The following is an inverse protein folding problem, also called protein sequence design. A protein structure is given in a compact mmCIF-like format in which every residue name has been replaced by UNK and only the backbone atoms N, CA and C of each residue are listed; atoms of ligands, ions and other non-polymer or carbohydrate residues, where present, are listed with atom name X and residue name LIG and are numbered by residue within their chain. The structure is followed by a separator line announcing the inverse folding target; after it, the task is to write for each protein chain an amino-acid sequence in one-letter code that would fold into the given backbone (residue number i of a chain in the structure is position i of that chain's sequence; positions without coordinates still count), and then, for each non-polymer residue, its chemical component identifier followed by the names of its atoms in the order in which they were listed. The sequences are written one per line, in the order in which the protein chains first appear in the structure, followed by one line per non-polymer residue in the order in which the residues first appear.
data_IF_082864402222
#
_entry.id   IF_082864402222
#
_cell.length_a   1.000
_cell.length_b   1.000
_cell.length_c   1.000
_cell.angle_alpha   90.00
_cell.angle_beta   90.00
_cell.angle_gamma   90.00
#
_symmetry.space_group_name_H-M   'P 1'
#
loop_
_entity.id
_entity.type
_entity.pdbx_description
1 polymer ?
#
# COMPACT_ATOMS: atom_id res chain seq x y z
N UNK A 1 -23.92 13.73 2.22
CA UNK A 1 -23.02 14.97 2.70
C UNK A 1 -22.00 14.60 2.86
N UNK A 2 -21.17 15.12 1.86
CA UNK A 2 -19.51 14.97 2.52
C UNK A 2 -18.96 15.69 3.75
N UNK A 3 -18.16 14.89 4.87
CA UNK A 3 -17.98 15.64 5.76
C UNK A 3 -17.30 16.63 5.56
N UNK A 4 -17.01 18.14 5.70
CA UNK A 4 -16.15 19.46 5.72
C UNK A 4 -14.82 19.11 6.07
N UNK A 5 -14.88 18.03 7.47
CA UNK A 5 -13.28 17.73 7.70
C UNK A 5 -12.58 16.82 7.10
N UNK A 6 -13.39 16.04 5.98
CA UNK A 6 -12.42 15.46 5.00
C UNK A 6 -11.81 16.62 3.85
N UNK A 7 -11.96 17.46 3.48
CA UNK A 7 -11.94 18.69 2.85
C UNK A 7 -10.59 19.25 3.21
N UNK A 8 -11.34 19.33 4.73
CA UNK A 8 -9.92 20.55 5.53
C UNK A 8 -9.04 19.65 5.78
N UNK A 9 -8.82 18.56 6.33
CA UNK A 9 -8.02 17.72 6.27
C UNK A 9 -6.78 17.29 4.85
N UNK A 10 -7.48 17.40 3.92
CA UNK A 10 -6.62 17.27 2.53
C UNK A 10 -6.28 18.81 2.09
N UNK A 11 -7.06 19.84 2.28
CA UNK A 11 -6.65 21.12 2.10
C UNK A 11 -5.59 21.44 3.18
N UNK A 12 -5.76 21.05 4.25
CA UNK A 12 -4.43 21.60 5.45
C UNK A 12 -3.17 21.02 5.07
N UNK A 13 -2.57 19.48 4.55
CA UNK A 13 -2.29 18.42 4.03
C UNK A 13 -1.90 19.33 3.03
N UNK A 14 -2.08 19.98 2.11
CA UNK A 14 -1.90 20.84 0.54
C UNK A 14 -1.38 22.01 1.44
N UNK A 15 -1.73 22.46 2.10
CA UNK A 15 -1.22 24.00 2.60
C UNK A 15 0.02 23.40 3.32
N UNK A 16 0.31 22.55 4.05
CA UNK A 16 1.15 22.28 4.83
C UNK A 16 2.33 21.81 3.44
N UNK A 17 1.93 20.94 2.64
CA UNK A 17 2.72 20.84 1.47
C UNK A 17 2.97 21.73 0.89
N UNK A 18 2.55 22.80 0.98
CA UNK A 18 2.90 24.22 0.20
C UNK A 18 3.70 25.25 0.99
N UNK A 19 3.02 24.90 2.00
CA UNK A 19 3.79 26.08 2.94
C UNK A 19 5.69 25.32 3.08
N UNK A 20 5.58 24.09 3.46
CA UNK A 20 6.95 23.15 3.62
C UNK A 20 7.92 23.32 2.02
N UNK A 21 7.30 23.27 0.92
CA UNK A 21 8.00 23.41 0.03
C UNK A 21 8.54 25.13 -0.27
N UNK A 22 8.50 25.97 0.30
CA UNK A 22 9.07 27.07 0.23
C UNK A 22 10.47 26.75 1.17
N UNK A 23 11.68 26.32 0.80
CA UNK A 23 12.83 26.00 1.37
C UNK A 23 13.55 25.36 0.88
N UNK A 24 15.15 25.55 0.76
CA UNK A 24 16.40 24.59 0.05
C UNK A 24 15.71 22.96 0.12
N UNK A 25 16.60 22.57 -0.84
CA UNK A 25 16.87 20.90 -0.70
C UNK A 25 17.29 20.05 -0.26
N UNK A 26 17.13 21.25 0.99
CA UNK A 26 17.91 20.00 2.47
C UNK A 26 16.85 20.25 3.42
N UNK A 27 15.79 20.99 3.24
CA UNK A 27 14.23 21.29 3.85
C UNK A 27 13.57 19.81 3.48
N UNK A 28 12.27 19.72 4.18
CA UNK A 28 11.40 18.98 4.33
C UNK A 28 10.26 18.63 3.65
N UNK A 29 10.56 19.54 2.56
CA UNK A 29 9.92 19.59 0.98
C UNK A 29 9.77 18.16 0.51
N UNK A 30 11.24 17.84 0.10
CA UNK A 30 11.24 16.32 -0.58
C UNK A 30 10.46 15.33 0.16
N UNK A 31 10.91 15.34 1.34
CA UNK A 31 10.45 13.93 2.46
C UNK A 31 8.74 14.20 2.35
N UNK A 32 8.32 15.22 2.30
CA UNK A 32 7.00 15.49 2.15
C UNK A 32 6.09 14.78 0.67
N UNK A 33 6.83 15.04 -0.43
CA UNK A 33 6.41 14.30 -1.72
C UNK A 33 6.77 13.29 -1.28
N UNK A 34 7.80 12.31 -1.17
CA UNK A 34 7.99 11.07 -1.10
C UNK A 34 7.04 10.31 -0.12
N UNK A 35 6.84 10.91 1.32
CA UNK A 35 5.87 10.46 2.26
C UNK A 35 4.78 10.75 2.00
N UNK A 36 3.86 11.54 0.82
CA UNK A 36 2.82 11.45 -0.22
C UNK A 36 2.44 10.01 -0.57
N UNK A 37 3.79 9.88 -1.98
CA UNK A 37 3.76 8.95 -2.55
C UNK A 37 4.07 7.42 -1.78
N UNK A 38 5.10 7.48 -0.95
CA UNK A 38 5.13 6.20 -0.49
C UNK A 38 3.74 5.78 0.31
N UNK A 39 2.88 6.97 1.07
CA UNK A 39 1.73 6.95 2.15
C UNK A 39 0.42 6.47 1.07
N UNK A 40 0.66 6.49 -0.25
CA UNK A 40 -0.56 6.26 -0.95
C UNK A 40 0.05 4.72 -1.39
N UNK A 41 1.04 4.39 -1.88
CA UNK A 41 0.83 2.95 -1.77
C UNK A 41 0.95 2.33 -0.86
N UNK A 42 1.06 2.19 0.82
CA UNK A 42 0.55 2.02 1.87
C UNK A 42 -0.85 1.95 2.19
N UNK A 43 -1.29 2.82 1.21
CA UNK A 43 -3.42 3.07 1.40
C UNK A 43 -4.02 2.07 0.45
N UNK A 44 -3.35 1.68 -0.81
CA UNK A 44 -3.68 0.73 -1.49
C UNK A 44 -3.24 -0.56 -1.05
N UNK A 45 -2.32 -0.99 -0.34
CA UNK A 45 -2.06 -2.29 0.65
C UNK A 45 -3.33 -2.06 1.82
N UNK A 46 -3.51 -1.41 2.50
CA UNK A 46 -4.32 -1.03 3.60
C UNK A 46 -5.74 -1.13 2.90
N UNK A 47 -6.24 -0.85 1.72
CA UNK A 47 -7.48 -1.12 0.91
C UNK A 47 -7.59 -2.74 0.76
N UNK A 48 -6.82 -3.39 0.38
CA UNK A 48 -6.40 -4.56 0.08
C UNK A 48 -6.74 -5.54 1.34
N UNK A 49 -5.55 -5.21 2.58
CA UNK A 49 -6.17 -5.75 4.06
C UNK A 49 -7.43 -5.43 4.16
N UNK A 50 -8.64 -4.13 4.29
CA UNK A 50 -9.72 -3.49 5.16
C UNK A 50 -10.18 -4.54 4.00
N UNK A 51 -10.52 -4.62 3.00
CA UNK A 51 -11.53 -5.41 1.77
C UNK A 51 -11.59 -6.84 2.54
N UNK A 52 -10.31 -7.80 2.62
CA UNK A 52 -9.88 -9.11 3.30
C UNK A 52 -10.45 -9.19 4.61
N UNK A 53 -10.37 -7.79 5.18
CA UNK A 53 -11.35 -7.99 6.92
C UNK A 53 -12.57 -8.00 6.52
N UNK A 54 -13.01 -6.88 5.84
CA UNK A 54 -14.10 -6.73 5.73
C UNK A 54 -15.25 -8.17 5.34
N UNK A 55 -14.43 -9.20 4.14
CA UNK A 55 -14.63 -10.13 3.76
C UNK A 55 -14.76 -11.45 4.84
N UNK A 56 -14.06 -11.25 5.23
CA UNK A 56 -13.31 -12.84 5.90
C UNK A 56 -13.06 -12.64 7.96
N UNK A 57 -13.20 -11.54 7.99
CA UNK A 57 -13.23 -10.67 9.40
C UNK A 57 -11.47 -11.13 10.28
N UNK A 58 -10.69 -11.39 9.05
CA UNK A 58 -9.35 -12.19 9.34
C UNK A 58 -8.43 -10.93 8.81
N UNK A 59 -7.02 -10.99 8.83
CA UNK A 59 -6.23 -10.13 8.11
C UNK A 59 -5.26 -10.72 7.19
N UNK A 60 -4.88 -10.43 6.08
CA UNK A 60 -3.92 -11.50 5.22
C UNK A 60 -2.87 -10.70 5.48
N UNK A 61 -1.94 -11.46 6.17
CA UNK A 61 -0.52 -11.83 6.08
C UNK A 61 0.10 -11.88 4.94
N UNK A 62 -0.12 -12.34 4.11
CA UNK A 62 -0.05 -12.86 2.47
C UNK A 62 0.04 -11.58 1.45
N UNK A 63 -0.68 -10.27 2.20
CA UNK A 63 -0.83 -9.36 1.00
C UNK A 63 -0.12 -8.65 0.53
N UNK A 64 1.80 -8.55 1.38
CA UNK A 64 2.99 -8.20 0.80
C UNK A 64 3.40 -9.11 -0.21
N UNK A 65 3.43 -10.40 -0.20
CA UNK A 65 3.76 -11.00 -1.19
C UNK A 65 2.70 -11.05 -2.49
N UNK A 66 1.84 -10.79 -2.56
CA UNK A 66 0.88 -10.23 -3.46
C UNK A 66 1.77 -9.37 -4.39
N UNK A 67 2.24 -8.15 -4.14
CA UNK A 67 3.46 -6.97 -4.57
C UNK A 67 4.11 -7.68 -5.32
N UNK A 68 5.33 -8.53 -4.10
CA UNK A 68 6.95 -8.98 -5.08
C UNK A 68 6.83 -9.55 -5.72
N UNK A 69 5.85 -10.75 -5.50
CA UNK A 69 5.43 -11.58 -6.91
C UNK A 69 5.33 -11.13 -7.95
N UNK A 70 4.15 -10.15 -7.94
CA UNK A 70 3.96 -9.04 -9.28
C UNK A 70 4.70 -8.77 -9.96
N UNK A 71 5.47 -8.10 -9.42
CA UNK A 71 7.07 -7.26 -9.19
C UNK A 71 7.81 -8.37 -10.04
N UNK A 72 8.27 -9.47 -9.40
CA UNK A 72 8.82 -10.96 -10.02
C UNK A 72 8.35 -11.07 -11.36
N UNK A 73 7.15 -10.98 -11.54
CA UNK A 73 6.76 -11.55 -12.60
C UNK A 73 6.44 -10.60 -13.87
N UNK A 74 6.72 -9.60 -13.60
CA UNK A 74 7.13 -8.02 -14.32
C UNK A 74 8.54 -7.86 -14.56
N UNK A 75 9.41 -7.92 -13.53
CA UNK A 75 10.80 -8.86 -13.89
C UNK A 75 11.15 -9.71 -14.98
N UNK A 76 10.39 -10.87 -14.80
CA UNK A 76 10.62 -12.41 -15.56
C UNK A 76 10.13 -11.53 -17.13
N UNK A 77 9.39 -11.25 -17.40
CA UNK A 77 8.47 -10.72 -18.73
C UNK A 77 9.69 -9.95 -19.41
N UNK A 78 10.23 -8.74 -18.42
CA UNK A 78 10.77 -7.58 -19.07
C UNK A 78 12.59 -8.11 -19.51
N UNK A 79 12.87 -8.59 -18.30
CA UNK A 79 14.55 -8.89 -18.52
C UNK A 79 15.04 -10.19 -19.01
N UNK A 80 14.13 -10.58 -18.92
CA UNK A 80 14.02 -12.29 -19.34
C UNK A 80 13.51 -12.79 -20.78
N UNK A 81 12.38 -11.79 -20.81
CA UNK A 81 11.63 -12.18 -22.26
C UNK A 81 11.75 -11.05 -23.26
N UNK A 82 12.65 -9.66 -22.39
CA UNK A 82 12.57 -8.51 -23.26
C UNK A 82 11.16 -7.73 -23.61
N UNK A 83 10.16 -7.98 -22.93
CA UNK A 83 9.21 -7.48 -23.09
C UNK A 83 8.64 -6.16 -22.62
N UNK A 84 8.00 -5.92 -22.82
CA UNK A 84 7.46 -3.92 -22.59
C UNK A 84 6.75 -4.04 -21.85
N UNK A 85 6.54 -2.91 -20.77
CA UNK A 85 5.90 -3.00 -19.60
C UNK A 85 4.22 -2.91 -19.95
N UNK A 86 3.75 -2.30 -21.47
CA UNK A 86 2.38 -3.12 -22.12
C UNK A 86 1.90 -4.55 -21.88
N UNK A 87 3.28 -5.62 -21.92
CA UNK A 87 2.96 -6.47 -21.64
C UNK A 87 3.24 -7.19 -20.06
N UNK A 88 4.41 -6.56 -20.15
CA UNK A 88 4.73 -6.76 -18.28
C UNK A 88 3.53 -6.47 -17.04
N UNK A 89 2.97 -5.69 -16.97
CA UNK A 89 2.27 -5.40 -16.06
C UNK A 89 0.53 -5.69 -16.13
N UNK A 90 -0.15 -6.22 -17.13
CA UNK A 90 -1.17 -6.83 -17.15
C UNK A 90 -0.48 -8.37 -17.30
N UNK A 91 0.48 -8.61 -17.10
CA UNK A 91 0.87 -10.27 -16.87
C UNK A 91 1.06 -10.49 -15.34
N UNK A 92 1.64 -9.29 -14.71
CA UNK A 92 1.95 -9.37 -12.79
C UNK A 92 0.24 -9.13 -12.49
N UNK A 93 -0.57 -8.09 -13.16
CA UNK A 93 -1.89 -8.33 -12.40
C UNK A 93 -2.58 -9.26 -12.59
N UNK A 94 -2.42 -10.10 -13.44
CA UNK A 94 -3.24 -11.71 -13.80
C UNK A 94 -2.53 -12.29 -12.99
N UNK A 95 -1.25 -12.58 -12.64
CA UNK A 95 -0.57 -13.30 -11.63
C UNK A 95 -1.19 -13.19 -10.49
N UNK A 96 -0.96 -11.97 -9.96
CA UNK A 96 -1.80 -11.82 -9.07
C UNK A 96 -2.84 -11.69 -8.68
N UNK A 97 -3.89 -11.58 -9.72
CA UNK A 97 -5.37 -12.00 -9.70
C UNK A 97 -5.46 -13.53 -9.15
N UNK A 98 -4.78 -14.08 -10.51
CA UNK A 98 -4.91 -15.62 -9.91
C UNK A 98 -4.33 -16.02 -8.74
N UNK A 99 -3.53 -15.88 -8.09
CA UNK A 99 -2.66 -16.43 -6.72
C UNK A 99 -3.86 -15.80 -6.11
N UNK A 100 -4.20 -14.76 -5.79
CA UNK A 100 -5.36 -13.96 -5.05
C UNK A 100 -6.78 -15.35 -5.13
N UNK A 101 -7.54 -15.63 -6.36
CA UNK A 101 -8.55 -16.48 -6.54
C UNK A 101 -7.73 -17.85 -6.11
N UNK A 102 -6.69 -18.49 -6.31
CA UNK A 102 -6.10 -19.94 -5.92
C UNK A 102 -5.99 -19.77 -3.91
N UNK A 103 -5.94 -18.74 -3.67
CA UNK A 103 -5.50 -18.26 -1.89
C UNK A 103 -7.36 -18.07 -1.39
N UNK A 104 -8.16 -17.50 -1.90
CA UNK A 104 -9.20 -17.90 -1.69
C UNK A 104 -10.20 -19.33 -1.89
N UNK A 105 -9.97 -19.77 -3.25
CA UNK A 105 -10.47 -21.00 -3.21
C UNK A 105 -9.93 -22.62 -2.65
N UNK A 106 -8.84 -22.44 -2.42
CA UNK A 106 -7.95 -23.98 -1.75
C UNK A 106 -7.54 -23.55 -0.42
N UNK A 107 -7.66 -22.00 0.23
CA UNK A 107 -7.43 -21.85 1.41
C UNK A 107 -8.21 -21.24 2.49
N UNK A 108 -8.78 -20.08 2.02
CA UNK A 108 -9.80 -19.26 2.81
C UNK A 108 -10.83 -20.11 2.53
N UNK A 109 -11.74 -20.69 1.18
CA UNK A 109 -13.11 -20.98 1.54
C UNK A 109 -13.14 -22.52 2.69
N UNK A 110 -12.07 -23.11 2.04
CA UNK A 110 -12.56 -24.28 3.21
C UNK A 110 -12.25 -24.22 4.90
N UNK A 111 -11.21 -23.26 5.08
CA UNK A 111 -11.32 -22.52 6.90
C UNK A 111 -12.41 -21.72 7.25
N UNK A 112 -13.06 -20.90 6.01
CA UNK A 112 -14.33 -20.25 6.70
C UNK A 112 -15.10 -20.49 7.65
N UNK A 113 -15.27 -21.40 8.25
CA UNK A 113 -15.76 -21.50 9.40
C UNK A 113 -15.31 -22.65 10.64
N UNK A 114 -13.96 -22.46 10.06
CA UNK A 114 -13.22 -22.72 11.19
C UNK A 114 -12.92 -21.28 12.69
N UNK A 115 -11.83 -21.69 13.35
CA UNK A 115 -11.77 -20.47 14.32
C UNK A 115 -11.02 -19.30 13.77
N UNK A 116 -11.29 -18.23 13.51
CA UNK A 116 -10.52 -17.42 12.91
C UNK A 116 -8.66 -17.05 13.09
N UNK A 117 -8.34 -17.69 13.81
CA UNK A 117 -7.23 -17.64 14.53
C UNK A 117 -6.34 -18.84 13.05
N UNK A 118 -7.28 -19.97 13.13
CA UNK A 118 -6.56 -20.71 12.23
C UNK A 118 -6.37 -20.34 10.41
N UNK A 119 -7.54 -19.68 10.07
CA UNK A 119 -7.24 -18.74 8.90
C UNK A 119 -6.39 -17.37 9.37
N UNK A 120 -5.98 -17.09 9.78
CA UNK A 120 -4.74 -16.13 10.56
C UNK A 120 -3.65 -16.62 10.03
N UNK A 121 -3.28 -17.87 11.09
CA UNK A 121 -2.30 -18.54 10.72
C UNK A 121 -1.64 -19.10 9.47
N UNK A 122 -2.57 -19.63 8.86
CA UNK A 122 -2.86 -19.76 7.10
C UNK A 122 -2.22 -18.84 6.70
N UNK A 123 -2.66 -17.84 6.65
CA UNK A 123 -2.28 -16.46 5.84
C UNK A 123 -0.89 -16.44 5.49
N UNK A 124 -0.45 -16.57 7.16
CA UNK A 124 1.03 -16.27 7.49
C UNK A 124 1.69 -17.36 7.33
N UNK A 125 1.01 -18.74 7.18
CA UNK A 125 1.97 -20.06 6.05
C UNK A 125 2.28 -19.57 5.36
N UNK A 126 0.64 -19.30 4.26
CA UNK A 126 1.00 -18.44 2.76
C UNK A 126 2.42 -18.01 2.65
N UNK A 127 1.87 -16.87 3.46
CA UNK A 127 3.14 -15.24 3.47
C UNK A 127 4.72 -16.24 2.95
N UNK A 128 4.90 -17.17 4.16
CA UNK A 128 6.44 -18.24 4.29
C UNK A 128 6.49 -18.77 3.10
N UNK A 129 5.67 -19.69 2.90
CA UNK A 129 5.57 -20.66 1.68
C UNK A 129 5.88 -19.98 0.44
N UNK A 130 5.68 -18.68 0.09
CA UNK A 130 5.67 -17.60 -1.35
C UNK A 130 6.95 -17.05 -1.02
N UNK A 131 7.22 -16.71 0.24
CA UNK A 131 8.86 -16.24 0.10
C UNK A 131 9.97 -17.37 0.18
N UNK A 132 9.35 -18.54 0.84
CA UNK A 132 10.27 -19.87 0.42
C UNK A 132 10.38 -19.75 -1.34
N UNK A 133 9.40 -19.56 -1.61
CA UNK A 133 9.32 -20.09 -3.48
C UNK A 133 10.14 -19.24 -4.03
N UNK A 134 9.79 -17.69 -3.20
CA UNK A 134 10.78 -16.73 -4.49
C UNK A 134 12.40 -16.83 -3.69
N UNK A 135 12.48 -16.92 -2.72
CA UNK A 135 13.92 -17.64 -2.58
C UNK A 135 14.95 -18.65 -3.33
N UNK A 136 13.95 -19.81 -3.46
CA UNK A 136 14.31 -21.16 -4.22
C UNK A 136 14.39 -20.44 -5.67
N UNK A 137 13.66 -20.01 -6.15
CA UNK A 137 13.49 -19.58 -7.62
C UNK A 137 14.40 -18.17 -8.09
N UNK A 138 14.67 -17.32 -7.12
CA UNK A 138 15.35 -15.93 -7.61
C UNK A 138 16.90 -16.12 -6.82
N UNK A 139 16.99 -16.64 -5.55
CA UNK A 139 17.94 -16.40 -4.38
C UNK A 139 17.62 -15.40 -3.78
N UNK A 140 18.37 -14.92 -2.70
CA UNK A 140 18.53 -13.90 -2.04
C UNK A 140 19.73 -12.36 -2.82
N UNK A 141 19.66 -12.55 -4.15
CA UNK A 141 20.68 -11.82 -4.92
C UNK A 141 19.30 -10.54 -5.11
N UNK A 142 19.74 -9.54 -4.59
CA UNK A 142 18.98 -8.12 -5.46
C UNK A 142 18.98 -8.32 -6.90
N UNK A 143 17.76 -8.18 -7.28
CA UNK A 143 17.49 -7.61 -8.76
C UNK A 143 17.09 -6.09 -8.83
N UNK A 144 17.40 -5.58 -9.90
CA UNK A 144 16.74 -4.03 -10.50
C UNK A 144 15.73 -4.45 -11.43
N UNK A 145 14.55 -3.83 -11.01
CA UNK A 145 13.16 -3.67 -12.15
C UNK A 145 13.62 -1.66 -12.66
N UNK A 146 13.40 -2.13 -13.64
CA UNK A 146 13.43 -0.44 -14.35
C UNK A 146 11.97 0.45 -14.03
N UNK A 147 12.36 1.85 -13.72
CA UNK A 147 10.86 1.85 -13.27
C UNK A 147 10.14 2.42 -14.81
N UNK A 148 8.83 2.35 -14.44
CA UNK A 148 8.17 2.26 -16.27
C UNK A 148 8.30 3.92 -16.74
N UNK A 149 8.55 4.82 -16.33
CA UNK A 149 8.98 5.67 -17.10
C UNK A 149 10.33 6.47 -16.57
N UNK A 150 11.14 5.73 -17.22
CA UNK A 150 12.97 6.19 -17.50
C UNK A 150 12.38 7.45 -18.67
N UNK A 151 13.37 8.66 -18.05
CA UNK A 151 13.59 9.40 -18.93
C UNK A 151 15.15 9.53 -18.85
N UNK A 152 15.52 8.30 -19.56
CA UNK A 152 17.05 8.41 -19.68
C UNK A 152 17.02 8.31 -21.54
N UNK A 153 17.00 9.71 -21.66
CA UNK A 153 16.74 10.43 -23.39
C UNK A 153 17.45 11.64 -23.34
N UNK A 154 17.81 12.39 -22.47
CA UNK A 154 18.14 13.82 -22.46
C UNK A 154 19.59 13.94 -21.71
N UNK A 155 20.26 14.26 -22.31
CA UNK A 155 21.62 14.22 -21.92
C UNK A 155 22.23 15.00 -20.53
N UNK A 156 22.89 14.27 -19.41
CA UNK A 156 23.12 15.24 -18.24
C UNK A 156 23.09 15.98 -17.74
N UNK A 157 21.53 16.13 -17.94
CA UNK A 157 20.56 17.43 -17.35
C UNK A 157 19.63 16.44 -16.19
N UNK A 158 19.55 17.07 -15.34
CA UNK A 158 18.39 16.13 -13.56
C UNK A 158 17.27 16.75 -14.93
N UNK A 159 16.40 15.59 -15.05
CA UNK A 159 15.53 15.99 -15.99
C UNK A 159 14.12 15.80 -15.37
N UNK A 160 13.59 17.07 -14.48
CA UNK A 160 12.86 17.05 -13.62
C UNK A 160 11.71 18.33 -13.68
N UNK A 161 10.48 18.17 -14.00
CA UNK A 161 9.80 19.78 -13.07
C UNK A 161 10.04 20.37 -12.03
N UNK A 162 10.69 21.52 -12.39
CA UNK A 162 10.76 22.68 -11.04
C UNK A 162 9.88 23.19 -10.81
N UNK A 163 9.67 22.65 -9.30
CA UNK A 163 8.50 23.62 -9.03
C UNK A 163 9.39 24.24 -7.19
N UNK A 164 9.08 25.27 -7.59
CA UNK A 164 10.37 26.42 -6.84
C UNK A 164 11.52 25.94 -6.98
N UNK A 165 12.46 25.84 -6.04
CA UNK A 165 14.16 25.32 -5.73
C UNK A 165 13.85 24.18 -5.91
N UNK A 166 12.93 22.96 -6.06
CA UNK A 166 12.74 21.79 -6.23
C UNK A 166 11.98 20.78 -7.35
N UNK A 167 13.19 20.01 -7.82
CA UNK A 167 12.84 19.49 -8.95
C UNK A 167 12.49 17.82 -8.63
N UNK A 168 11.11 17.57 -8.51
CA UNK A 168 10.06 16.59 -8.90
C UNK A 168 10.80 15.88 -10.12
N UNK A 169 11.18 14.41 -9.72
CA UNK A 169 11.04 13.44 -10.88
C UNK A 169 9.87 13.05 -11.53
N UNK A 170 10.30 12.87 -12.78
CA UNK A 170 8.40 12.86 -13.83
C UNK A 170 7.91 11.91 -12.98
N UNK A 171 8.85 10.38 -12.74
CA UNK A 171 8.20 9.32 -12.22
C UNK A 171 7.31 9.69 -11.08
N UNK A 172 7.92 10.36 -9.94
CA UNK A 172 7.24 10.35 -8.75
C UNK A 172 5.95 11.43 -8.82
N UNK A 173 5.94 12.39 -9.96
CA UNK A 173 4.91 12.92 -10.74
C UNK A 173 3.43 11.65 -11.44
N UNK A 174 4.22 11.15 -12.04
CA UNK A 174 3.45 9.63 -12.65
C UNK A 174 2.92 8.79 -11.20
N UNK A 175 3.48 8.75 -10.53
CA UNK A 175 2.83 7.82 -9.21
C UNK A 175 1.72 8.36 -8.66
N UNK A 176 2.32 9.72 -8.49
CA UNK A 176 1.05 10.52 -7.78
C UNK A 176 -0.34 10.50 -8.80
N UNK A 177 -0.15 10.34 -9.98
CA UNK A 177 -0.76 10.57 -10.81
C UNK A 177 -1.81 9.38 -10.83
N UNK A 178 -1.02 8.60 -10.79
CA UNK A 178 -1.79 6.81 -11.33
C UNK A 178 -2.26 6.47 -9.75
N UNK A 179 -1.75 7.08 -8.62
CA UNK A 179 -2.41 6.71 -7.21
C UNK A 179 -3.95 7.65 -7.14
N UNK A 180 -3.44 8.97 -7.56
CA UNK A 180 -4.68 9.71 -7.46
C UNK A 180 -6.22 9.57 -8.21
N UNK A 181 -5.55 8.82 -9.47
CA UNK A 181 -6.85 8.14 -10.01
C UNK A 181 -7.03 6.65 -9.45
N UNK A 182 -6.06 5.79 -9.17
CA UNK A 182 -6.65 5.03 -8.57
C UNK A 182 -7.59 5.07 -6.89
N UNK A 183 -7.41 6.06 -6.39
CA UNK A 183 -8.13 6.76 -5.17
C UNK A 183 -9.30 7.02 -5.83
N UNK A 184 -9.09 7.53 -6.57
CA UNK A 184 -10.81 8.04 -7.35
C UNK A 184 -11.73 6.94 -8.00
N UNK A 185 -10.87 5.89 -8.55
CA UNK A 185 -11.92 4.82 -9.21
C UNK A 185 -12.01 3.98 -8.01
N UNK A 186 -10.99 3.56 -7.07
CA UNK A 186 -11.72 2.89 -5.76
C UNK A 186 -12.93 3.60 -5.28
N UNK A 187 -12.61 4.84 -4.69
CA UNK A 187 -13.93 5.46 -4.37
C UNK A 187 -15.15 5.57 -4.39
N UNK A 188 -15.17 5.71 -6.22
CA UNK A 188 -16.33 5.91 -6.95
C UNK A 188 -16.99 3.79 -7.14
N UNK A 189 -15.90 3.21 -7.53
CA UNK A 189 -16.52 1.70 -7.41
C UNK A 189 -16.65 1.24 -6.49
N UNK A 190 -16.82 1.59 -5.01
CA UNK A 190 -17.18 1.19 -3.81
C UNK A 190 -18.52 1.78 -3.38
N UNK A 191 -19.07 2.90 -3.82
CA UNK A 191 -19.93 4.17 -3.61
C UNK A 191 -20.80 4.12 -4.23
N UNK A 192 -20.48 3.43 -6.03
CA UNK A 192 -21.35 3.86 -7.41
C UNK A 192 -21.95 2.23 -7.84
N UNK A 193 -21.05 1.09 -7.76
CA UNK A 193 -21.17 -0.36 -8.44
C UNK A 193 -21.39 -1.02 -7.48
N UNK A 194 -22.50 -2.15 -7.69
CA UNK A 194 -22.89 -3.06 -7.57
C UNK A 194 -22.78 -3.87 -6.73
N UNK A 195 -21.49 -4.32 -7.13
CA UNK A 195 -20.31 -5.27 -6.63
C UNK A 195 -19.57 -4.34 -5.46
N UNK A 196 -19.01 -3.08 -5.69
CA UNK A 196 -18.93 -2.39 -4.25
C UNK A 196 -19.68 -2.53 -3.30
N UNK A 197 -21.23 -2.06 -3.39
CA UNK A 197 -22.13 -2.17 -2.27
C UNK A 197 -22.54 -3.85 -2.07
N UNK A 198 -22.55 -4.37 -2.81
CA UNK A 198 -22.27 -5.77 -2.75
C UNK A 198 -21.30 -5.99 -1.32
N UNK A 199 -19.76 -6.16 -1.79
CA UNK A 199 -18.73 -6.17 -0.83
C UNK A 199 -19.13 -5.32 0.77
N UNK A 200 -19.72 -4.51 0.54
CA UNK A 200 -20.42 -3.48 1.70
C UNK A 200 -21.48 -4.12 2.51
N UNK A 201 -22.35 -4.77 2.12
CA UNK A 201 -23.24 -5.52 2.50
C UNK A 201 -22.50 -6.63 3.03
N UNK A 202 -22.07 -7.26 2.40
CA UNK A 202 -21.85 -8.38 3.03
C UNK A 202 -20.72 -8.73 4.13
N UNK A 203 -20.07 -7.33 4.32
CA UNK A 203 -19.09 -6.90 5.16
C UNK A 203 -20.08 -6.95 6.51
N UNK A 204 -20.99 -6.04 6.64
CA UNK A 204 -21.99 -6.08 7.60
C UNK A 204 -22.41 -7.31 8.26
N UNK A 205 -23.32 -7.57 7.01
CA UNK A 205 -23.94 -9.40 7.39
C UNK A 205 -23.95 -10.41 6.42
N UNK A 206 -23.33 -11.32 6.31
CA UNK A 206 -23.38 -12.12 5.89
C UNK A 206 -24.05 -13.18 5.37
N UNK A 207 -25.33 -13.47 6.42
CA UNK A 207 -26.16 -14.04 6.33
C UNK A 207 -27.23 -13.37 5.77
N UNK A 208 -27.54 -12.04 6.08
CA UNK A 208 -28.50 -11.04 5.53
C UNK A 208 -28.43 -11.23 3.94
N UNK A 209 -27.45 -10.69 3.48
CA UNK A 209 -26.65 -11.00 2.31
C UNK A 209 -27.27 -11.72 1.52
N UNK A 210 -27.09 -13.17 1.77
CA UNK A 210 -27.90 -14.64 1.22
C UNK A 210 -29.10 -14.44 1.06
N UNK A 211 -29.62 -14.29 2.23
CA UNK A 211 -31.04 -13.79 2.08
C UNK A 211 -31.76 -13.17 0.92
N UNK A 212 -31.04 -11.91 0.61
CA UNK A 212 -31.45 -10.76 -0.76
C UNK A 212 -31.11 -11.72 -1.95
N UNK A 213 -30.21 -12.93 -1.92
CA UNK A 213 -29.96 -13.70 -3.22
C UNK A 213 -28.82 -13.01 -3.75
N UNK A 214 -27.56 -12.68 -2.94
CA UNK A 214 -26.46 -11.52 -2.87
C UNK A 214 -25.09 -13.21 -3.25
N UNK A 215 -24.64 -13.62 -4.15
CA UNK A 215 -23.93 -14.81 -3.83
C UNK A 215 -22.77 -14.57 -3.17
N UNK A 216 -22.42 -14.77 -2.03
CA UNK A 216 -21.40 -14.41 -1.21
C UNK A 216 -19.99 -15.19 -1.47
N UNK A 217 -20.10 -15.97 -1.82
CA UNK A 217 -18.64 -16.86 -2.67
C UNK A 217 -18.00 -15.93 -3.35
N UNK A 218 -19.00 -15.50 -4.30
CA UNK A 218 -18.55 -14.67 -5.80
C UNK A 218 -18.32 -13.60 -4.86
N UNK A 219 -18.87 -12.77 -4.06
CA UNK A 219 -18.01 -11.56 -3.22
C UNK A 219 -16.73 -11.63 -3.06
N UNK A 220 -16.73 -13.06 -1.89
CA UNK A 220 -15.30 -13.39 -1.79
C UNK A 220 -14.44 -13.12 -2.45
N UNK A 221 -14.59 -14.13 -3.58
CA UNK A 221 -13.86 -14.24 -4.81
C UNK A 221 -13.09 -13.15 -5.82
N UNK A 222 -13.96 -12.02 -5.25
CA UNK A 222 -13.89 -10.68 -5.84
C UNK A 222 -13.08 -10.18 -4.74
N UNK A 223 -13.32 -10.20 -3.18
CA UNK A 223 -12.92 -9.06 -2.61
C UNK A 223 -11.10 -9.95 -2.67
N UNK A 224 -10.93 -11.34 -2.77
CA UNK A 224 -9.17 -11.86 -2.92
C UNK A 224 -8.45 -11.27 -3.93
N UNK A 225 -9.44 -11.39 -5.52
CA UNK A 225 -8.37 -10.80 -6.06
C UNK A 225 -8.53 -9.83 -6.44
N UNK A 226 -9.24 -8.56 -5.98
CA UNK A 226 -9.35 -7.03 -6.23
C UNK A 226 -7.98 -6.71 -5.09
N UNK A 227 -7.90 -7.52 -3.93
CA UNK A 227 -7.29 -7.08 -2.88
C UNK A 227 -5.44 -7.36 -3.44
N UNK A 228 -5.58 -9.15 -4.67
CA UNK A 228 -4.33 -9.15 -4.55
C UNK A 228 -4.29 -7.78 -5.78
N UNK A 229 -4.56 -7.70 -6.73
CA UNK A 229 -4.58 -6.66 -7.85
C UNK A 229 -4.04 -5.66 -7.22
N UNK A 230 -4.44 -4.89 -5.94
CA UNK A 230 -4.18 -3.72 -5.64
C UNK A 230 -2.66 -3.58 -4.74
N UNK A 231 -2.53 -5.46 -4.00
CA UNK A 231 -0.59 -5.17 -3.75
C UNK A 231 -0.21 -5.60 -5.04
N UNK A 232 -0.18 -5.95 -6.82
CA UNK A 232 0.57 -6.02 -7.27
C UNK A 232 0.95 -4.89 -7.73
N UNK A 233 -0.20 -3.62 -8.06
CA UNK A 233 0.04 -2.55 -8.38
C UNK A 233 1.20 -1.62 -7.17
N UNK A 234 0.79 -1.90 -6.10
CA UNK A 234 1.48 -1.28 -5.40
C UNK A 234 3.11 -1.74 -5.23
N UNK A 235 3.05 -2.73 -5.58
CA UNK A 235 4.14 -3.73 -5.56
C UNK A 235 5.08 -3.03 -6.70
N UNK A 236 4.44 -2.91 -7.80
CA UNK A 236 5.12 -2.31 -9.26
C UNK A 236 5.07 -0.93 -8.85
N UNK A 237 4.40 -0.05 -8.18
CA UNK A 237 5.07 1.53 -8.45
C UNK A 237 6.09 1.55 -7.06
N UNK A 238 6.51 1.05 -6.03
CA UNK A 238 6.59 0.75 -4.87
C UNK A 238 8.76 0.51 -5.22
N UNK A 239 8.24 -0.67 -6.03
CA UNK A 239 9.68 -1.42 -5.78
C UNK A 239 11.04 -1.15 -6.99
N UNK A 240 10.49 -0.29 -8.00
CA UNK A 240 11.23 -0.08 -8.68
C UNK A 240 11.99 1.36 -8.79
N UNK A 241 11.26 2.74 -7.97
CA UNK A 241 11.48 4.21 -7.67
C UNK A 241 12.09 3.90 -6.18
N UNK A 242 11.55 3.18 -5.13
CA UNK A 242 11.18 3.78 -3.65
C UNK A 242 12.47 2.68 -2.80
N UNK A 243 11.77 1.27 -3.23
CA UNK A 243 13.03 0.28 -2.63
C UNK A 243 13.97 0.57 -3.26
N UNK A 244 14.14 0.36 -4.54
CA UNK A 244 15.04 0.22 -5.26
C UNK A 244 15.99 -1.26 -5.88
N UNK A 245 15.40 -1.99 -5.19
CA UNK A 245 15.83 -3.82 -5.30
C UNK A 245 14.61 -4.55 -4.86
N UNK A 246 14.55 -5.09 -5.69
CA UNK A 246 13.65 -6.14 -5.74
C UNK A 246 13.98 -8.03 -5.05
N UNK A 247 13.94 -8.18 -4.23
CA UNK A 247 14.45 -9.25 -3.45
C UNK A 247 13.19 -9.71 -2.40
N UNK A 248 13.01 -11.17 -2.08
CA UNK A 248 12.22 -11.45 -1.66
C UNK A 248 11.86 -10.98 -0.07
N UNK A 249 10.26 -11.16 -0.38
CA UNK A 249 9.74 -10.60 1.28
C UNK A 249 10.25 -9.09 0.86
N UNK A 250 9.88 -8.17 0.00
CA UNK A 250 10.60 -6.72 -0.09
C UNK A 250 9.28 -6.21 0.57
N UNK A 251 7.81 -6.52 -0.21
CA UNK A 251 6.88 -6.12 0.15
C UNK A 251 6.18 -6.35 1.36
N UNK A 252 6.40 -7.46 2.00
CA UNK A 252 6.32 -8.20 3.21
C UNK A 252 7.22 -7.09 4.48
N UNK A 253 8.30 -6.83 4.17
CA UNK A 253 9.11 -6.27 5.33
C UNK A 253 8.92 -5.07 5.08
N UNK A 254 9.04 -3.84 4.23
CA UNK A 254 8.82 -2.31 3.99
C UNK A 254 7.78 -2.20 3.84
N UNK A 255 6.78 -2.59 3.56
CA UNK A 255 5.13 -2.16 3.19
C UNK A 255 4.16 -2.46 3.97
N UNK A 256 3.94 -3.75 4.63
CA UNK A 256 2.98 -4.85 5.15
C UNK A 256 2.66 -3.99 6.62
N UNK A 257 3.71 -3.55 7.54
CA UNK A 257 3.38 -3.03 8.67
C UNK A 257 3.08 -2.02 8.81
N UNK A 258 3.43 -1.08 8.03
CA UNK A 258 2.78 0.62 7.07
C UNK A 258 1.40 0.53 7.03
N UNK A 259 1.20 -0.57 5.90
CA UNK A 259 0.07 -0.24 5.39
C UNK A 259 -0.72 -0.88 6.70
N UNK A 260 -0.54 -2.37 7.42
CA UNK A 260 -1.56 -2.33 8.57
C UNK A 260 -1.71 -1.63 9.54
N UNK A 261 -0.65 -0.56 9.73
CA UNK A 261 -0.77 0.95 10.61
C UNK A 261 -1.40 1.95 10.02
N UNK A 262 -1.93 1.86 8.64
CA UNK A 262 -2.58 2.94 7.76
C UNK A 262 -4.06 2.39 8.00
N UNK A 263 -4.00 0.52 8.15
CA UNK A 263 -5.70 0.21 7.95
C UNK A 263 -6.18 0.63 9.40
N UNK A 264 -5.61 0.61 10.53
CA UNK A 264 -5.58 0.61 11.81
C UNK A 264 -5.90 2.20 11.80
N UNK A 265 -5.09 2.80 11.56
CA UNK A 265 -4.83 4.64 11.80
C UNK A 265 -6.16 5.09 10.94
N UNK A 266 -6.35 4.74 9.84
CA UNK A 266 -7.52 5.03 8.99
C UNK A 266 -9.24 4.61 9.53
N UNK A 267 -9.24 3.21 9.85
CA UNK A 267 -10.38 2.68 10.63
C UNK A 267 -10.79 1.07 9.83
N UNK A 268 -10.05 -0.11 10.60
CA UNK A 268 -10.27 -0.99 9.80
C UNK A 268 -11.99 -1.36 9.15
N UNK A 269 -12.88 -0.63 9.36
CA UNK A 269 -14.38 -0.66 8.58
C UNK A 269 -14.22 0.43 7.60
N UNK A 270 -13.26 1.44 7.42
CA UNK A 270 -13.69 2.09 6.13
C UNK A 270 -12.79 2.28 5.21
N UNK A 271 -12.84 1.64 4.03
CA UNK A 271 -12.15 2.27 2.87
C UNK A 271 -10.99 2.60 2.60
N UNK A 272 -12.39 4.54 2.54
CA UNK A 272 -11.36 5.67 2.36
C UNK A 272 -10.64 5.97 3.57
N UNK A 273 -10.55 5.77 4.81
CA UNK A 273 -9.68 5.69 5.98
C UNK A 273 -8.20 4.94 5.67
N UNK A 274 -8.61 3.72 5.41
CA UNK A 274 -7.51 2.99 5.01
C UNK A 274 -6.47 3.91 3.98
N UNK A 275 -6.73 4.39 3.29
CA UNK A 275 -6.09 5.44 2.39
C UNK A 275 -5.68 6.47 2.58
N UNK A 276 -6.51 7.18 3.57
CA UNK A 276 -5.60 8.37 4.08
C UNK A 276 -4.78 7.95 5.32
N UNK A 277 -4.98 6.75 5.96
CA UNK A 277 -4.20 6.29 6.99
C UNK A 277 -2.90 6.40 6.70
N UNK A 278 -2.48 5.49 5.15
CA UNK A 278 -1.51 5.26 4.90
C UNK A 278 -0.88 6.55 4.19
N UNK A 279 -1.63 7.50 3.95
CA UNK A 279 -0.75 9.22 3.40
C UNK A 279 -0.28 9.57 4.98
N UNK A 280 -1.06 9.81 6.13
CA UNK A 280 -0.54 9.96 7.46
C UNK A 280 0.61 9.26 7.42
N UNK A 281 0.45 7.85 7.41
CA UNK A 281 1.76 6.71 8.11
C UNK A 281 2.71 7.36 7.10
N UNK A 282 3.07 7.34 6.01
CA UNK A 282 4.10 7.50 4.83
C UNK A 282 4.56 9.21 5.25
N UNK A 283 3.60 10.19 5.61
CA UNK A 283 3.96 11.67 6.13
C UNK A 283 5.01 11.23 7.41
N UNK A 284 4.50 10.72 8.43
CA UNK A 284 4.87 10.30 9.51
C UNK A 284 5.93 10.21 9.70
N UNK A 285 6.56 8.81 8.43
CA UNK A 285 7.88 8.26 8.47
C UNK A 285 8.99 8.91 7.57
N UNK A 286 8.21 9.43 6.50
CA UNK A 286 9.60 10.31 5.75
C UNK A 286 9.83 11.49 6.42
N UNK A 287 8.51 12.10 7.58
CA UNK A 287 9.33 13.59 8.04
C UNK A 287 9.91 12.62 9.22
N UNK A 288 9.68 11.82 9.97
CA UNK A 288 10.38 11.47 10.80
C UNK A 288 11.96 10.70 10.30
N UNK A 289 12.35 10.60 9.39
CA UNK A 289 13.48 10.24 8.65
C UNK A 289 14.12 11.48 8.04
N UNK A 290 13.75 12.54 7.80
CA UNK A 290 14.02 13.85 7.45
C UNK A 290 14.54 15.02 9.02
N UNK A 291 13.82 14.26 9.89
CA UNK A 291 14.36 15.11 11.47
C UNK A 291 15.26 14.17 12.10
N UNK A 292 15.49 12.46 11.58
CA UNK A 292 16.30 11.62 12.21
C UNK A 292 18.07 11.91 11.39
N UNK A 293 18.30 12.32 10.68
CA UNK A 293 19.08 12.97 9.47
C UNK A 293 19.57 14.34 9.97
N UNK A 294 18.51 14.98 9.75
CA UNK A 294 18.91 16.56 10.01
C UNK A 294 19.33 17.16 11.34
N UNK A 295 18.92 16.64 12.48
CA UNK A 295 18.60 16.36 13.88
C UNK A 295 20.05 15.48 14.53
N UNK A 296 20.97 16.22 15.60
CA UNK A 296 21.52 15.44 16.27
C UNK A 296 21.53 15.29 17.99
N UNK A 297 21.73 14.11 18.26
CA UNK A 297 21.97 13.73 19.85
C UNK A 297 23.20 13.74 19.82
N UNK A 298 24.18 14.79 20.79
CA UNK A 298 25.64 14.96 20.68
C UNK A 298 25.96 15.23 19.26
N UNK A 299 27.10 15.34 19.13
CA UNK A 299 27.73 14.66 17.93
C UNK A 299 27.29 14.10 16.76
N UNK A 300 26.57 13.71 16.99
CA UNK A 300 25.74 12.26 15.99
C UNK A 300 24.68 12.28 15.32
N UNK A 301 24.23 12.11 14.35
CA UNK A 301 22.62 12.51 13.99
C UNK A 301 22.08 11.74 14.30
N UNK A 302 20.65 11.16 14.75
CA UNK A 302 19.68 11.02 15.55
C UNK A 302 19.22 9.29 14.41
N UNK A 303 20.05 9.35 13.42
CA UNK A 303 19.40 8.22 12.64
C UNK A 303 20.57 7.32 13.08
N UNK A 304 22.15 7.73 13.47
CA UNK A 304 23.04 6.96 13.62
C UNK A 304 22.90 5.76 14.97
N UNK A 305 22.26 7.14 15.76
CA UNK A 305 22.33 6.83 17.51
C UNK A 305 20.79 5.95 17.70
N UNK A 306 20.02 6.08 17.19
CA UNK A 306 18.95 5.44 16.97
C UNK A 306 18.09 4.84 15.47
N UNK A 307 18.77 3.76 15.00
CA UNK A 307 18.47 3.10 13.68
C UNK A 307 17.49 2.55 13.95
N UNK A 308 16.23 2.91 12.62
CA UNK A 308 15.08 2.92 12.90
C UNK A 308 13.95 4.20 13.64
N UNK A 309 14.41 4.80 13.53
CA UNK A 309 13.70 6.28 14.21
C UNK A 309 12.29 6.30 13.50
N UNK A 310 12.35 6.03 12.49
CA UNK A 310 10.99 6.34 11.31
C UNK A 310 10.11 4.84 11.45
N UNK A 311 10.57 4.04 12.30
CA UNK A 311 9.86 3.17 11.98
C UNK A 311 9.35 2.99 14.00
N UNK A 312 9.95 3.32 14.90
CA UNK A 312 9.47 4.21 16.18
C UNK A 312 8.50 5.23 16.22
N UNK A 313 8.66 6.39 14.94
CA UNK A 313 7.48 6.69 15.04
C UNK A 313 6.51 6.45 14.21
N UNK A 314 6.43 5.74 13.31
CA UNK A 314 4.90 5.15 13.02
C UNK A 314 4.24 4.57 14.03
N UNK A 315 5.00 3.38 14.46
CA UNK A 315 4.12 2.77 15.95
C UNK A 315 3.46 3.87 17.23
N UNK A 316 4.88 5.06 17.25
CA UNK A 316 4.16 5.88 18.08
C UNK A 316 3.25 6.34 17.79
N UNK A 317 2.84 6.89 16.32
CA UNK A 317 1.63 7.70 16.02
C UNK A 317 0.63 6.54 15.98
N UNK A 318 0.90 5.32 15.41
CA UNK A 318 -0.21 4.29 15.93
C UNK A 318 -0.75 3.64 17.58
N UNK A 319 0.26 3.82 18.35
CA UNK A 319 -0.43 3.93 19.95
C UNK A 319 -0.70 5.23 19.81
N UNK A 320 -0.64 6.36 19.26
CA UNK A 320 -0.94 7.56 19.84
C UNK A 320 -2.54 7.42 19.36
N UNK A 321 -2.66 7.39 18.44
CA UNK A 321 -4.23 7.06 17.60
C UNK A 321 -4.69 6.13 18.48
N UNK A 322 -5.01 5.03 18.23
CA UNK A 322 -5.30 3.94 19.76
C UNK A 322 -5.60 4.56 20.65
N UNK A 323 -4.94 5.63 21.30
CA UNK A 323 -5.17 6.08 23.03
C UNK A 323 -6.39 7.31 22.52
N UNK A 324 -6.32 7.89 21.58
CA UNK A 324 -6.96 8.62 21.73
C UNK A 324 -8.44 8.38 20.97
N UNK A 325 -8.39 7.66 19.88
CA UNK A 325 -9.44 7.00 19.30
C UNK A 325 -9.37 5.78 18.50
N UNK A 326 -9.46 4.70 19.70
CA UNK A 326 -9.67 3.05 19.30
C UNK A 326 -10.20 2.57 17.66
N UNK A 327 -11.59 3.95 16.84
CA UNK A 327 -12.19 3.32 16.30
C UNK A 327 -11.01 3.68 14.94
N UNK A 328 -10.03 4.43 15.10
CA UNK A 328 -9.22 5.36 13.69
C UNK A 328 -9.72 6.30 13.88
N UNK A 329 -9.41 7.10 12.27
CA UNK A 329 -10.02 8.25 12.22
C UNK A 329 -10.96 8.33 11.82
N UNK A 330 -11.92 7.22 10.61
CA UNK A 330 -13.11 7.53 9.86
C UNK A 330 -13.59 5.54 10.00
N UNK A 331 -13.08 5.17 11.12
CA UNK A 331 -13.57 4.25 11.14
C UNK A 331 -15.20 4.49 12.19
N UNK A 332 -16.19 3.22 11.99
CA UNK A 332 -17.49 3.70 12.74
C UNK A 332 -17.77 2.66 14.04
N UNK A 333 -18.46 3.13 14.90
CA UNK A 333 -18.75 2.15 15.82
C UNK A 333 -19.93 0.92 14.87
N UNK A 334 -19.64 -0.52 15.14
CA UNK A 334 -19.93 -1.08 14.83
C UNK A 334 -21.24 -1.84 15.60
#
# INVERSE_FOLDING_TARGET
MRPAWVTGVIAAVVVVILALSVGDQTGPAPFVVDGVISGAVYGLVAIGLVLVYKGARVFNFAQGEFGTIAAYVAYVAIDRFDQSYLVALPAALLAALVLGLVMERAIVRPLMNQPRVTLLVATIAVALLLIGLEILIFRIEPLFLEPIVSLTGAGDGVSGIRLFDFIIDPMRLAMLGVLAVLGVALAYFFSRTDLGLAVLATSQNAFATRVVGIPVERVSRFIWGAAAMLGAIAGILYIPPIAGQLVPAVMTSNVLIPAFTAAVIGGMTSLPGAFLGGVVVGLVQKLSSWAATTYYLGEVPIQQTVPGAEQVAVFAALLLILLIRPQGLLGREA
#
